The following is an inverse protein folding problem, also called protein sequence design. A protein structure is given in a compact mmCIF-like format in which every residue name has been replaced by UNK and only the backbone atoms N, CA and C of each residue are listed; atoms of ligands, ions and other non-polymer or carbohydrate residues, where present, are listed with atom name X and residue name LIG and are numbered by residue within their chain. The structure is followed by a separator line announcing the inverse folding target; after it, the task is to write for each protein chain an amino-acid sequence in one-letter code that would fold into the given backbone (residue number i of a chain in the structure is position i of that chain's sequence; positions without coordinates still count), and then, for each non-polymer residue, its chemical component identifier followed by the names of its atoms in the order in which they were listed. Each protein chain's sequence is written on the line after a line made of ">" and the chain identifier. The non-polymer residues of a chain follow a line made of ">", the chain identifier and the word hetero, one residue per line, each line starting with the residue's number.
data_IF_106134200574
#
_entry.id   IF_106134200574
#
_cell.length_a   1.000
_cell.length_b   1.000
_cell.length_c   1.000
_cell.angle_alpha   90.00
_cell.angle_beta   90.00
_cell.angle_gamma   90.00
#
_symmetry.space_group_name_H-M   'P 1'
#
loop_
_entity.id
_entity.type
_entity.pdbx_description
1 polymer ?
#
# COMPACT_ATOMS: atom_id res chain seq x y z
N UNK A 1 -11.02 1.54 3.24
CA UNK A 1 -11.18 2.71 2.59
C UNK A 1 -12.32 3.24 2.58
N UNK A 2 -13.70 2.61 2.67
CA UNK A 2 -15.08 3.29 2.45
C UNK A 2 -15.01 4.19 3.83
N UNK A 3 -14.63 3.66 4.96
CA UNK A 3 -14.68 4.03 6.45
C UNK A 3 -14.03 5.46 6.35
N UNK A 4 -12.85 5.47 5.35
CA UNK A 4 -12.51 7.34 5.47
C UNK A 4 -12.68 8.08 4.09
N UNK A 5 -14.06 7.90 3.69
CA UNK A 5 -14.62 8.71 2.50
C UNK A 5 -13.67 8.12 1.47
N UNK A 6 -12.97 7.20 1.17
CA UNK A 6 -12.75 6.73 -0.04
C UNK A 6 -13.85 7.16 -1.24
N UNK A 7 -12.53 7.75 -2.68
CA UNK A 7 -13.82 7.76 -3.49
C UNK A 7 -13.96 6.63 -4.72
N UNK A 8 -14.81 6.35 -5.19
CA UNK A 8 -15.14 5.12 -6.46
C UNK A 8 -13.55 4.70 -6.98
N UNK A 9 -13.17 5.81 -7.40
CA UNK A 9 -11.74 5.63 -8.16
C UNK A 9 -10.61 4.93 -7.13
N UNK A 10 -10.74 5.51 -5.64
CA UNK A 10 -9.89 4.42 -4.59
C UNK A 10 -10.17 3.34 -4.56
N UNK A 11 -11.69 3.11 -4.08
CA UNK A 11 -12.04 1.90 -4.06
C UNK A 11 -11.78 0.62 -5.24
N UNK A 12 -12.11 0.99 -6.33
CA UNK A 12 -11.41 -0.09 -7.43
C UNK A 12 -10.26 0.08 -7.47
N UNK A 13 -9.04 0.90 -7.11
CA UNK A 13 -7.65 0.84 -6.94
C UNK A 13 -7.57 0.00 -5.72
N UNK A 14 -7.96 0.01 -4.62
CA UNK A 14 -7.57 -0.96 -3.68
C UNK A 14 -8.14 -2.26 -3.95
N UNK A 15 -9.01 -2.65 -4.80
CA UNK A 15 -9.70 -3.91 -5.30
C UNK A 15 -8.82 -4.34 -6.54
N UNK A 16 -7.79 -3.61 -7.39
CA UNK A 16 -8.05 -3.69 -8.64
C UNK A 16 -5.88 -4.16 -8.19
N UNK A 17 -5.61 -3.41 -7.56
CA UNK A 17 -3.73 -3.87 -7.35
C UNK A 17 -3.24 -5.19 -6.84
N UNK A 18 -4.37 -5.69 -5.82
CA UNK A 18 -3.95 -7.38 -5.71
C UNK A 18 -4.25 -8.12 -7.04
N UNK A 19 -5.31 -7.53 -7.90
CA UNK A 19 -5.29 -8.19 -9.50
C UNK A 19 -4.13 -8.34 -10.05
N UNK A 20 -3.59 -7.09 -10.24
CA UNK A 20 -2.04 -7.02 -11.00
C UNK A 20 -0.92 -7.64 -10.27
N UNK A 21 -0.85 -7.80 -9.02
CA UNK A 21 0.31 -8.64 -8.02
C UNK A 21 -0.13 -10.39 -8.55
N UNK A 22 -0.59 -10.81 -8.57
CA UNK A 22 -1.56 -11.60 -8.52
C UNK A 22 -1.68 -12.83 -9.65
N UNK A 23 -2.22 -11.75 -10.86
CA UNK A 23 -2.70 -12.22 -12.46
C UNK A 23 -1.64 -11.82 -13.13
N UNK A 24 -1.88 -12.22 -14.45
CA UNK A 24 -1.29 -11.54 -15.81
C UNK A 24 -1.87 -10.03 -15.96
N UNK A 25 -3.06 -9.75 -15.58
CA UNK A 25 -3.71 -8.52 -15.69
C UNK A 25 -2.46 -7.37 -15.35
N UNK A 26 -2.32 -6.51 -16.68
CA UNK A 26 -1.49 -5.28 -16.84
C UNK A 26 -1.73 -4.17 -16.26
N UNK A 27 -1.07 -3.29 -15.89
CA UNK A 27 -1.40 -2.17 -15.84
C UNK A 27 -2.44 -1.31 -16.80
N UNK A 28 -1.88 -1.71 -18.17
CA UNK A 28 -2.45 -1.04 -19.18
C UNK A 28 -3.60 -1.51 -19.93
N UNK A 29 -3.96 -2.55 -19.21
CA UNK A 29 -5.37 -3.36 -19.68
C UNK A 29 -6.42 -2.78 -18.69
N UNK A 30 -6.04 -2.37 -17.15
CA UNK A 30 -6.29 -1.82 -16.11
C UNK A 30 -6.97 -0.12 -16.49
N UNK A 31 -6.17 0.53 -17.24
CA UNK A 31 -6.43 2.08 -17.74
C UNK A 31 -7.09 1.92 -19.17
N UNK A 32 -7.04 0.67 -19.77
CA UNK A 32 -8.51 0.71 -21.09
C UNK A 32 -9.78 0.11 -20.36
N UNK A 33 -10.17 -0.28 -18.94
CA UNK A 33 -11.05 -0.98 -18.74
C UNK A 33 -11.75 0.30 -17.69
N UNK A 34 -10.88 1.03 -16.84
CA UNK A 34 -11.12 2.08 -15.70
C UNK A 34 -11.13 3.51 -15.81
N UNK A 35 -9.79 3.63 -16.69
CA UNK A 35 -9.23 4.99 -17.02
C UNK A 35 -8.04 5.19 -16.29
N UNK A 36 -7.41 6.12 -16.58
CA UNK A 36 -6.13 7.00 -15.92
C UNK A 36 -6.37 7.32 -14.72
N UNK A 37 -7.14 7.61 -13.51
CA UNK A 37 -6.89 7.67 -12.32
C UNK A 37 -6.90 6.71 -12.18
N UNK A 38 -7.65 5.42 -11.85
CA UNK A 38 -7.85 4.49 -11.24
C UNK A 38 -6.25 3.21 -11.91
N UNK A 39 -5.69 3.58 -12.76
CA UNK A 39 -4.38 2.60 -13.62
C UNK A 39 -3.39 3.87 -12.47
N UNK A 40 -3.37 5.09 -12.56
CA UNK A 40 -2.30 5.91 -11.83
C UNK A 40 -2.61 5.21 -10.21
N UNK A 41 -3.27 4.82 -9.64
CA UNK A 41 -3.33 4.90 -8.21
C UNK A 41 -3.13 3.67 -8.15
N UNK A 42 -3.21 2.14 -9.15
CA UNK A 42 -2.84 0.94 -8.99
C UNK A 42 -1.88 0.78 -9.24
N UNK A 43 -0.51 1.50 -10.38
CA UNK A 43 0.54 1.17 -10.06
C UNK A 43 1.36 1.49 -8.91
N UNK A 44 0.81 2.98 -8.51
CA UNK A 44 1.57 3.46 -6.85
C UNK A 44 1.25 2.67 -6.08
N UNK A 45 0.42 1.98 -5.57
CA UNK A 45 -0.15 0.81 -5.13
C UNK A 45 0.69 -0.39 -5.21
N UNK A 46 0.94 -0.75 -6.59
CA UNK A 46 1.88 -2.24 -7.05
C UNK A 46 3.50 -1.72 -7.07
N UNK A 47 3.93 -3.12 -6.34
CA UNK A 47 5.33 -3.06 -5.56
C UNK A 47 5.94 -3.49 -6.68
N UNK A 48 7.01 -2.44 -6.73
CA UNK A 48 7.96 -2.84 -7.71
C UNK A 48 9.19 -4.08 -7.68
N UNK A 49 9.76 -3.71 -6.74
CA UNK A 49 10.65 -4.95 -6.26
C UNK A 49 9.98 -6.33 -7.30
N UNK A 50 11.18 -7.19 -7.20
CA UNK A 50 11.25 -8.65 -7.98
C UNK A 50 11.87 -9.41 -7.08
N UNK A 51 11.35 -10.71 -6.61
CA UNK A 51 12.37 -11.90 -5.98
C UNK A 51 14.09 -11.46 -6.57
N UNK A 52 14.63 -11.22 -7.78
CA UNK A 52 15.59 -11.17 -8.29
C UNK A 52 16.56 -10.08 -7.72
N UNK A 53 15.75 -8.76 -7.23
CA UNK A 53 16.28 -7.48 -6.66
C UNK A 53 17.05 -7.89 -5.77
N UNK A 54 17.18 -8.83 -4.56
CA UNK A 54 17.89 -8.80 -3.95
C UNK A 54 17.34 -9.73 -2.04
N UNK A 55 17.62 -9.05 -1.05
CA UNK A 55 16.96 -9.87 0.13
C UNK A 55 15.79 -8.87 0.31
N UNK A 56 15.08 -9.48 1.75
CA UNK A 56 13.82 -8.62 1.82
C UNK A 56 14.05 -7.23 2.41
N UNK A 57 15.14 -6.94 2.78
CA UNK A 57 15.55 -4.94 3.27
C UNK A 57 15.69 -4.95 1.70
N UNK A 58 16.62 -5.06 1.09
CA UNK A 58 16.99 -4.89 -0.65
C UNK A 58 15.04 -4.19 -1.11
N UNK A 59 14.44 -5.11 -0.96
CA UNK A 59 13.25 -5.05 -1.78
C UNK A 59 12.15 -4.37 -1.11
N UNK A 60 11.98 -4.20 0.00
CA UNK A 60 11.17 -3.38 1.15
C UNK A 60 11.89 -1.90 0.64
N UNK A 61 13.11 -1.83 0.70
CA UNK A 61 13.40 -0.34 0.77
C UNK A 61 13.21 0.28 -0.69
N UNK A 62 13.53 -0.84 -2.34
CA UNK A 62 12.14 -0.46 -3.26
C UNK A 62 11.07 0.30 -3.18
N UNK A 63 10.00 -0.63 -2.59
CA UNK A 63 8.71 -0.25 -2.53
C UNK A 63 8.33 0.82 -1.87
N UNK A 64 9.60 0.96 -0.66
CA UNK A 64 9.40 1.81 0.27
C UNK A 64 9.43 3.41 -0.99
N UNK A 65 10.29 3.28 -1.59
CA UNK A 65 10.61 4.53 -2.27
C UNK A 65 9.66 4.92 -3.13
N UNK A 66 8.93 3.55 -3.73
CA UNK A 66 7.98 3.90 -5.21
C UNK A 66 6.50 4.61 -3.89
N UNK A 67 6.92 4.00 -2.74
CA UNK A 67 5.51 4.59 -1.73
C UNK A 67 5.46 6.17 -1.74
N UNK A 68 6.96 6.04 -1.19
CA UNK A 68 7.18 7.87 -1.25
C UNK A 68 7.08 8.67 -2.35
N UNK A 69 7.09 8.28 -4.00
CA UNK A 69 6.31 9.01 -4.64
C UNK A 69 5.15 9.17 -5.27
N UNK A 70 4.43 8.61 -4.15
CA UNK A 70 3.14 7.83 -4.84
C UNK A 70 1.94 8.95 -4.55
N UNK A 71 0.47 9.06 -5.05
CA UNK A 71 -0.41 10.27 -4.75
C UNK A 71 -0.64 10.17 -3.43
N UNK A 72 -1.10 11.04 -2.93
CA UNK A 72 -2.09 11.28 -1.63
C UNK A 72 -3.09 10.04 -1.66
N UNK A 73 -3.72 9.80 -2.13
CA UNK A 73 -5.00 8.76 -2.46
C UNK A 73 -4.40 7.86 -2.52
N UNK A 74 -3.44 7.09 -3.18
CA UNK A 74 -2.58 6.16 -2.52
C UNK A 74 -2.32 5.70 -1.43
N UNK A 75 -1.81 6.78 -1.11
CA UNK A 75 -0.64 6.69 0.26
C UNK A 75 -2.19 6.20 1.13
N UNK A 76 -3.13 7.07 1.32
CA UNK A 76 -4.58 6.78 2.16
C UNK A 76 -4.98 5.22 2.09
N UNK A 77 -4.89 4.75 0.56
CA UNK A 77 -5.17 2.88 0.33
C UNK A 77 -4.40 2.51 1.06
N UNK A 78 -3.38 2.81 1.43
CA UNK A 78 -1.82 1.70 1.91
C UNK A 78 -1.84 1.84 3.20
N UNK A 79 -2.27 3.11 3.62
CA UNK A 79 -2.44 3.03 5.00
C UNK A 79 -3.75 2.56 5.49
N UNK A 80 -4.67 2.18 4.91
CA UNK A 80 -6.14 1.67 5.51
C UNK A 80 -5.62 0.18 5.52
N UNK A 81 -4.82 -0.79 4.32
CA UNK A 81 -4.55 -1.75 3.91
C UNK A 81 -3.50 -2.29 5.23
N UNK A 82 -2.15 -1.24 5.83
CA UNK A 82 -1.59 -1.61 6.83
C UNK A 82 -2.36 -1.79 8.05
N UNK A 83 -3.36 -1.19 8.14
CA UNK A 83 -4.27 -1.00 9.25
C UNK A 83 -4.78 -2.43 9.69
N UNK A 84 -5.23 -3.05 8.49
CA UNK A 84 -5.77 -3.93 8.41
C UNK A 84 -5.12 -5.21 8.43
N UNK A 85 -3.52 -5.24 7.37
CA UNK A 85 -2.82 -6.21 7.75
C UNK A 85 -1.82 -6.61 9.39
N UNK A 86 -1.65 -4.84 9.75
CA UNK A 86 -1.63 -5.14 11.34
C UNK A 86 -2.54 -5.99 12.72
N UNK A 87 -3.56 -6.24 12.34
CA UNK A 87 -4.09 -6.77 13.03
C UNK A 87 -4.58 -8.01 13.15
N UNK A 88 -4.70 -8.56 11.76
CA UNK A 88 -4.24 -10.19 11.12
C UNK A 88 -2.85 -10.46 11.88
N UNK A 89 -1.78 -9.79 11.67
CA UNK A 89 -0.51 -10.51 11.54
C UNK A 89 -0.05 -10.56 13.07
N UNK A 90 -0.69 -9.24 14.07
CA UNK A 90 -0.03 -9.41 15.23
C UNK A 90 -1.35 -10.81 15.80
N UNK A 91 -2.29 -11.14 15.51
CA UNK A 91 -3.25 -11.96 16.26
C UNK A 91 -2.73 -13.18 15.51
N UNK A 92 -2.26 -13.86 14.19
CA UNK A 92 -2.18 -14.60 13.93
C UNK A 92 -0.54 -15.37 13.53
N UNK A 93 0.49 -14.01 13.59
CA UNK A 93 1.83 -14.63 13.28
C UNK A 93 2.80 -13.18 14.16
N UNK A 94 2.62 -13.57 15.68
CA UNK A 94 3.22 -12.27 16.41
C UNK A 94 4.18 -12.73 16.64
N UNK A 95 5.61 -13.47 15.91
CA UNK A 95 7.01 -13.61 15.62
C UNK A 95 6.99 -12.34 14.70
N UNK A 96 6.65 -12.93 13.38
CA UNK A 96 6.40 -11.94 12.71
C UNK A 96 6.11 -10.42 12.43
N UNK A 97 5.34 -10.67 13.32
CA UNK A 97 5.13 -9.10 14.40
C UNK A 97 5.92 -8.12 14.04
N UNK A 98 6.89 -8.47 14.53
CA UNK A 98 8.37 -7.51 15.00
C UNK A 98 8.82 -7.22 13.84
N UNK A 99 9.34 -7.78 12.75
CA UNK A 99 9.36 -7.61 11.59
C UNK A 99 8.49 -6.83 10.69
N UNK A 100 7.34 -6.72 10.58
CA UNK A 100 6.60 -6.04 9.86
C UNK A 100 6.00 -4.41 10.79
N UNK A 101 5.73 -4.54 12.21
CA UNK A 101 6.05 -3.59 12.89
C UNK A 101 7.05 -2.49 12.34
N UNK A 102 7.92 -3.32 12.27
CA UNK A 102 9.22 -2.42 11.68
C UNK A 102 9.41 -1.60 10.30
N UNK A 103 8.93 -2.55 9.40
CA UNK A 103 8.46 -2.34 7.77
C UNK A 103 7.70 -1.18 7.56
N UNK A 104 6.44 -1.40 8.84
CA UNK A 104 5.90 -0.38 8.73
C UNK A 104 5.84 1.48 9.70
N UNK A 105 6.69 1.22 10.52
CA UNK A 105 7.34 2.24 10.74
C UNK A 105 8.21 2.72 9.65
N UNK A 106 9.02 2.35 9.29
CA UNK A 106 9.56 2.84 7.72
C UNK A 106 8.92 3.54 6.75
N UNK A 107 7.67 2.58 6.51
CA UNK A 107 6.56 3.44 5.14
C UNK A 107 6.05 4.27 5.55
N UNK A 108 5.11 4.03 6.84
CA UNK A 108 4.55 5.44 7.55
C UNK A 108 5.36 6.71 7.13
N UNK A 109 6.58 6.88 7.77
CA UNK A 109 7.80 7.96 7.81
C UNK A 109 8.04 8.14 6.14
N UNK A 110 7.85 7.98 5.18
CA UNK A 110 7.81 7.84 3.55
C UNK A 110 6.12 8.80 3.41
N UNK A 111 5.62 7.93 4.28
CA UNK A 111 3.72 8.50 3.77
C UNK A 111 3.28 9.94 4.40
N UNK A 112 4.40 10.52 3.98
CA UNK A 112 4.59 12.36 4.57
C UNK A 112 3.40 13.18 4.18
N UNK A 113 2.88 13.12 2.61
CA UNK A 113 1.58 13.45 2.32
C UNK A 113 0.55 13.46 3.25
N UNK A 114 -0.10 12.16 3.66
CA UNK A 114 -0.97 12.16 4.62
C UNK A 114 -0.67 12.03 6.27
N UNK A 115 0.66 12.42 6.84
CA UNK A 115 0.77 12.23 8.09
C UNK A 115 -0.34 13.43 8.91
N UNK A 116 -0.69 14.09 8.33
CA UNK A 116 -2.04 15.05 8.95
C UNK A 116 -3.54 14.78 9.47
N UNK A 117 -3.66 13.12 8.48
CA UNK A 117 -5.26 12.57 8.33
C UNK A 117 -4.82 11.72 9.57
N UNK A 118 -6.31 11.51 9.94
CA UNK A 118 -6.56 10.63 10.80
C UNK A 118 -6.39 9.07 10.55
N UNK A 119 -6.69 8.87 9.40
CA UNK A 119 -6.09 7.58 8.56
C UNK A 119 -4.78 6.80 9.37
N UNK A 120 -3.69 8.04 9.03
CA UNK A 120 -1.80 8.05 9.09
C UNK A 120 -2.36 7.64 10.69
N UNK A 121 -2.66 8.56 11.41
CA UNK A 121 -2.73 8.55 12.52
C UNK A 121 -2.50 7.32 13.18
N UNK A 122 -4.31 6.85 12.71
CA UNK A 122 -4.70 5.60 13.19
C UNK A 122 -3.77 4.01 13.08
N UNK A 123 -3.43 4.04 11.55
CA UNK A 123 -2.18 2.96 11.33
C UNK A 123 -0.70 3.01 12.39
N UNK A 124 -0.44 4.94 12.45
CA UNK A 124 1.05 4.61 13.39
C UNK A 124 0.70 4.24 14.92
N UNK A 125 -0.87 4.67 15.64
CA UNK A 125 -1.18 4.20 16.68
C UNK A 125 -1.18 2.37 16.70
N UNK A 126 -0.64 1.99 16.36
CA UNK A 126 -0.81 0.52 16.18
C UNK A 126 0.99 -0.10 16.46
N UNK A 127 1.57 0.61 16.21
CA UNK A 127 3.02 0.68 16.49
C UNK A 127 3.49 0.58 18.31
#
# INVERSE_FOLDING_TARGET
>A
VRKHNGSKEMIAAALLHDVVEDTDVTIDEIRQEFGNAVANLVDDLTDVSKPADGNRATRKAMDRDHTAQASAAAMVIKAADLINNTESITEHDPKFAKVYLKEKRALLDVMFKIKHMDIWKEADSQL
#
